data_IF_252100040886
#
_entry.id   IF_252100040886
#
_cell.length_a   1.000
_cell.length_b   1.000
_cell.length_c   1.000
_cell.angle_alpha   90.00
_cell.angle_beta   90.00
_cell.angle_gamma   90.00
#
_symmetry.space_group_name_H-M   'P 1'
#
loop_
_entity.id
_entity.type
_entity.pdbx_description
1 polymer ?
#
# COMPACT_ATOMS: atom_id res chain seq x y z
N UNK A 1 10.97 -44.60 -6.89
CA UNK A 1 11.89 -42.82 -6.59
C UNK A 1 11.33 -42.80 -8.27
N UNK A 2 10.81 -41.28 -8.20
CA UNK A 2 10.92 -40.67 -9.40
C UNK A 2 11.82 -40.49 -10.14
N UNK A 3 12.13 -40.12 -11.11
CA UNK A 3 13.63 -39.99 -11.78
C UNK A 3 13.41 -38.31 -12.60
N UNK A 4 13.95 -37.64 -11.93
CA UNK A 4 14.64 -36.28 -12.29
C UNK A 4 14.69 -36.30 -13.99
N UNK A 5 14.17 -35.94 -15.07
CA UNK A 5 14.01 -36.07 -16.68
C UNK A 5 13.75 -34.72 -17.12
N UNK A 6 14.63 -34.36 -17.77
CA UNK A 6 15.23 -32.98 -18.90
C UNK A 6 14.68 -33.35 -20.01
N UNK A 7 13.82 -32.85 -20.91
CA UNK A 7 13.29 -33.24 -22.04
C UNK A 7 14.34 -32.34 -22.93
N UNK A 8 15.34 -33.43 -23.47
CA UNK A 8 16.20 -32.76 -24.48
C UNK A 8 15.79 -32.01 -25.81
N UNK A 9 14.74 -31.84 -25.85
CA UNK A 9 13.82 -30.83 -27.25
C UNK A 9 13.92 -29.70 -26.68
N UNK A 10 12.79 -29.87 -25.74
CA UNK A 10 11.66 -28.67 -25.15
C UNK A 10 12.02 -27.78 -23.48
N UNK A 11 13.36 -28.70 -23.22
CA UNK A 11 14.38 -28.61 -22.07
C UNK A 11 13.08 -28.27 -20.43
N UNK A 12 12.17 -28.78 -20.59
CA UNK A 12 11.01 -28.69 -19.33
C UNK A 12 11.87 -29.95 -18.31
N UNK A 13 11.89 -29.47 -17.57
CA UNK A 13 11.53 -30.41 -16.21
C UNK A 13 10.67 -31.38 -15.66
N UNK A 14 10.68 -32.84 -15.79
CA UNK A 14 9.52 -33.62 -15.51
C UNK A 14 10.04 -34.64 -14.50
N UNK A 15 9.50 -35.33 -13.23
CA UNK A 15 9.95 -36.34 -12.38
C UNK A 15 8.98 -37.60 -12.96
N UNK A 16 9.33 -38.34 -13.52
CA UNK A 16 9.44 -39.76 -13.99
C UNK A 16 9.22 -40.90 -13.62
N UNK A 17 8.06 -41.82 -13.45
CA UNK A 17 7.84 -42.36 -12.60
C UNK A 17 8.93 -43.74 -12.95
N UNK A 18 9.75 -44.75 -11.86
CA UNK A 18 10.78 -45.01 -12.16
C UNK A 18 10.53 -46.55 -12.79
N UNK A 19 8.85 -46.80 -13.22
CA UNK A 19 8.04 -48.33 -13.66
C UNK A 19 8.55 -47.79 -15.47
N UNK A 20 8.91 -46.07 -15.74
CA UNK A 20 9.40 -45.68 -17.52
C UNK A 20 10.59 -45.76 -17.93
N UNK A 21 11.53 -46.11 -16.90
CA UNK A 21 12.80 -46.06 -16.75
C UNK A 21 12.96 -47.46 -17.88
N UNK A 22 14.37 -46.45 -18.98
CA UNK A 22 14.94 -47.49 -20.46
C UNK A 22 13.24 -47.47 -21.25
N UNK A 23 12.12 -46.80 -21.07
CA UNK A 23 11.09 -46.31 -22.21
C UNK A 23 11.17 -45.30 -22.53
N UNK A 24 10.47 -45.61 -23.86
CA UNK A 24 10.24 -44.60 -25.03
C UNK A 24 8.89 -44.12 -25.15
N UNK A 25 8.81 -42.73 -25.43
CA UNK A 25 7.85 -42.04 -25.15
C UNK A 25 7.44 -40.59 -25.65
N UNK A 26 6.07 -40.28 -25.82
CA UNK A 26 6.37 -38.40 -26.11
C UNK A 26 6.59 -37.88 -25.04
N UNK A 27 7.18 -36.70 -25.22
CA UNK A 27 7.32 -35.80 -24.09
C UNK A 27 6.02 -34.65 -24.29
N UNK A 28 5.12 -34.66 -23.03
CA UNK A 28 3.99 -34.37 -22.65
C UNK A 28 3.65 -32.62 -23.62
N UNK A 29 5.18 -31.97 -22.99
CA UNK A 29 4.99 -30.70 -23.41
C UNK A 29 5.21 -30.17 -24.94
N UNK A 30 6.00 -31.00 -25.29
CA UNK A 30 6.66 -30.98 -27.05
C UNK A 30 6.05 -31.54 -27.87
N UNK A 31 5.72 -32.74 -27.40
CA UNK A 31 5.53 -34.28 -28.47
C UNK A 31 6.29 -34.87 -28.91
N UNK A 32 7.42 -34.62 -28.68
CA UNK A 32 8.41 -35.60 -29.57
C UNK A 32 8.96 -36.46 -28.71
N UNK A 33 9.56 -37.52 -29.64
CA UNK A 33 9.88 -38.76 -28.95
C UNK A 33 11.33 -38.34 -27.83
N UNK A 34 10.98 -39.21 -26.71
CA UNK A 34 12.16 -39.46 -25.50
C UNK A 34 12.01 -40.38 -25.04
N UNK A 35 13.45 -40.78 -24.60
CA UNK A 35 13.90 -41.83 -23.61
C UNK A 35 14.32 -41.66 -22.50
N UNK A 36 13.38 -42.26 -21.38
CA UNK A 36 14.03 -42.20 -19.97
C UNK A 36 15.12 -42.35 -19.45
N UNK A 37 16.16 -42.11 -19.15
CA UNK A 37 17.63 -42.82 -18.71
C UNK A 37 17.28 -43.98 -17.55
N UNK A 38 17.95 -44.79 -17.76
CA UNK A 38 17.77 -46.25 -16.83
C UNK A 38 18.74 -45.97 -15.78
N UNK A 39 18.00 -46.34 -14.94
CA UNK A 39 18.03 -46.70 -13.13
C UNK A 39 19.74 -46.74 -12.95
N UNK A 40 20.64 -45.91 -12.19
CA UNK A 40 22.04 -46.56 -11.85
C UNK A 40 21.91 -48.00 -11.00
N UNK A 41 22.23 -48.91 -11.48
CA UNK A 41 22.11 -50.05 -11.05
C UNK A 41 22.71 -50.18 -9.01
N UNK A 42 21.74 -51.03 -8.74
CA UNK A 42 21.60 -51.13 -7.15
C UNK A 42 22.93 -51.78 -7.00
N UNK A 43 23.62 -51.23 -6.55
CA UNK A 43 25.22 -51.62 -5.77
C UNK A 43 25.03 -53.01 -5.01
N UNK A 44 25.94 -53.91 -5.57
CA UNK A 44 25.60 -55.15 -4.88
C UNK A 44 26.47 -55.56 -3.42
N UNK A 45 25.57 -56.18 -3.11
CA UNK A 45 26.28 -56.10 -1.65
C UNK A 45 27.28 -57.01 -1.66
N UNK A 46 28.13 -56.52 -0.73
CA UNK A 46 29.47 -57.60 -0.37
C UNK A 46 29.47 -58.86 0.62
N UNK A 47 29.72 -59.64 0.22
CA UNK A 47 29.44 -60.94 0.92
C UNK A 47 30.68 -61.12 2.35
N UNK A 48 30.28 -61.24 3.30
CA UNK A 48 30.80 -60.89 4.56
C UNK A 48 32.28 -62.24 4.77
N UNK A 49 33.30 -61.20 4.96
CA UNK A 49 34.29 -62.18 5.23
C UNK A 49 34.63 -61.58 7.21
N UNK A 50 34.59 -62.66 7.90
CA UNK A 50 34.74 -62.68 9.02
C UNK A 50 35.98 -62.42 9.49
N UNK A 51 36.06 -60.93 10.11
CA UNK A 51 37.18 -60.62 11.20
C UNK A 51 37.03 -59.80 12.52
N UNK A 52 37.59 -59.63 13.20
CA UNK A 52 37.66 -59.60 14.90
C UNK A 52 36.92 -58.19 15.00
N UNK A 53 35.98 -58.87 16.46
CA UNK A 53 35.54 -58.14 17.83
C UNK A 53 35.22 -56.84 17.58
N UNK A 54 34.04 -56.57 17.65
CA UNK A 54 33.32 -55.42 17.76
C UNK A 54 33.06 -54.59 19.12
N UNK A 55 33.91 -54.35 19.27
CA UNK A 55 33.74 -53.29 20.69
C UNK A 55 34.18 -52.11 21.08
N UNK A 56 34.79 -51.19 19.87
CA UNK A 56 35.10 -49.67 19.98
C UNK A 56 34.20 -48.93 18.98
N UNK A 57 33.63 -49.48 18.21
CA UNK A 57 32.94 -48.90 17.30
C UNK A 57 31.28 -47.91 17.56
N UNK A 58 30.86 -48.36 18.85
CA UNK A 58 29.61 -48.02 19.24
C UNK A 58 29.82 -46.81 19.77
N UNK A 59 31.06 -46.02 20.17
CA UNK A 59 31.21 -44.79 21.15
C UNK A 59 31.15 -43.80 19.98
N UNK A 60 31.59 -44.17 18.46
CA UNK A 60 32.09 -43.00 17.91
C UNK A 60 30.94 -42.68 16.63
N UNK A 61 29.97 -43.48 16.65
CA UNK A 61 28.90 -43.22 16.27
C UNK A 61 27.61 -41.85 16.84
N UNK A 62 27.45 -42.47 18.45
CA UNK A 62 26.71 -41.62 19.17
C UNK A 62 27.56 -40.39 19.26
N UNK A 63 28.51 -40.02 19.16
CA UNK A 63 29.07 -38.99 19.55
C UNK A 63 29.33 -38.31 18.20
N UNK A 64 29.21 -38.35 16.82
CA UNK A 64 29.39 -37.92 15.32
C UNK A 64 27.39 -37.89 15.72
N UNK A 65 26.54 -38.53 15.86
CA UNK A 65 25.16 -38.29 15.55
C UNK A 65 24.37 -36.76 16.73
N UNK A 66 25.16 -36.97 17.90
CA UNK A 66 25.17 -36.03 18.93
C UNK A 66 25.42 -34.75 18.27
N UNK A 67 26.69 -34.49 17.94
CA UNK A 67 28.01 -33.47 17.52
C UNK A 67 26.70 -32.62 16.27
N UNK A 68 26.40 -33.70 15.56
CA UNK A 68 25.61 -33.26 14.41
C UNK A 68 24.35 -32.78 14.77
N UNK A 69 23.51 -33.32 15.54
CA UNK A 69 22.25 -32.81 16.17
C UNK A 69 22.35 -31.59 16.91
N UNK A 70 23.26 -31.45 17.63
CA UNK A 70 24.26 -30.01 18.53
C UNK A 70 24.32 -29.10 17.62
N UNK A 71 24.88 -29.23 16.75
CA UNK A 71 25.39 -28.21 15.17
C UNK A 71 23.86 -27.75 14.59
N UNK A 72 23.44 -29.08 14.18
CA UNK A 72 21.49 -28.40 13.47
C UNK A 72 20.85 -27.49 14.39
N UNK A 73 20.79 -27.74 15.46
CA UNK A 73 20.26 -27.19 16.86
C UNK A 73 20.89 -25.48 17.15
N UNK A 74 21.92 -25.62 17.46
CA UNK A 74 22.98 -24.63 17.23
C UNK A 74 22.31 -23.98 16.17
N UNK A 75 22.93 -23.94 15.22
CA UNK A 75 22.53 -23.43 13.98
C UNK A 75 21.03 -22.35 13.55
N UNK A 76 19.72 -23.74 14.01
CA UNK A 76 18.83 -22.98 13.99
C UNK A 76 18.42 -21.71 14.85
N UNK A 77 18.72 -21.95 16.31
CA UNK A 77 18.72 -20.84 17.31
C UNK A 77 19.64 -20.03 17.14
N UNK A 78 20.72 -19.68 16.94
CA UNK A 78 21.29 -18.28 15.90
C UNK A 78 20.67 -17.67 14.68
N UNK A 79 20.36 -18.65 13.80
CA UNK A 79 18.99 -18.12 12.81
C UNK A 79 17.79 -17.89 13.34
N UNK A 80 16.95 -18.41 14.07
CA UNK A 80 16.05 -17.96 15.19
C UNK A 80 16.31 -16.41 15.93
N UNK A 81 17.64 -16.20 16.50
CA UNK A 81 17.65 -15.06 16.95
C UNK A 81 17.82 -13.95 16.07
N UNK A 82 18.86 -14.62 14.76
CA UNK A 82 19.40 -13.37 13.78
C UNK A 82 17.24 -12.65 13.15
N UNK A 83 16.70 -13.87 12.93
CA UNK A 83 15.44 -13.53 12.45
C UNK A 83 15.11 -12.43 13.36
N UNK A 84 14.58 -12.76 15.06
CA UNK A 84 13.90 -12.28 15.83
C UNK A 84 14.34 -10.37 16.09
N UNK A 85 15.90 -10.52 15.67
CA UNK A 85 16.42 -9.48 16.00
C UNK A 85 16.06 -8.36 14.65
N UNK A 86 16.13 -9.20 13.68
CA UNK A 86 16.04 -8.67 11.86
C UNK A 86 14.47 -7.80 11.81
N UNK A 87 13.85 -8.86 12.71
CA UNK A 87 12.32 -8.37 12.16
C UNK A 87 11.53 -7.18 12.24
N UNK A 88 11.50 -6.58 13.95
CA UNK A 88 11.44 -5.17 14.31
C UNK A 88 12.26 -4.34 13.43
N UNK A 89 13.57 -4.28 13.12
CA UNK A 89 14.52 -3.45 12.44
C UNK A 89 13.66 -3.39 11.18
N UNK A 90 13.53 -4.07 10.23
CA UNK A 90 13.36 -4.16 8.86
C UNK A 90 11.10 -3.66 9.09
N UNK A 91 10.80 -4.38 9.56
CA UNK A 91 9.42 -3.30 9.88
C UNK A 91 9.52 -1.86 9.90
N UNK A 92 10.13 -1.73 11.08
CA UNK A 92 10.42 0.09 11.66
C UNK A 92 10.68 0.76 10.28
N UNK A 93 11.91 0.14 9.58
CA UNK A 93 12.16 1.12 7.85
C UNK A 93 11.38 1.03 7.11
N UNK A 94 10.04 0.10 6.93
CA UNK A 94 9.25 -0.39 6.46
C UNK A 94 7.87 0.47 6.45
N UNK A 95 7.95 0.79 8.06
CA UNK A 95 6.56 1.97 8.50
C UNK A 95 7.08 3.80 8.25
N UNK A 96 8.62 3.82 8.32
CA UNK A 96 9.06 4.96 8.24
C UNK A 96 8.93 5.27 6.61
N UNK A 97 8.90 4.41 5.69
CA UNK A 97 8.94 4.36 3.85
C UNK A 97 7.87 4.52 3.93
N UNK A 98 6.73 4.05 4.48
CA UNK A 98 5.69 4.12 3.99
C UNK A 98 4.95 5.55 4.07
N UNK A 99 4.85 6.28 5.39
CA UNK A 99 4.74 7.38 6.39
C UNK A 99 5.57 8.80 4.84
N UNK A 100 6.64 8.33 5.27
CA UNK A 100 7.54 9.47 3.83
C UNK A 100 6.76 9.49 2.88
N UNK A 101 6.24 7.97 1.94
CA UNK A 101 5.79 8.07 0.96
C UNK A 101 4.55 8.55 0.79
N UNK A 102 3.15 8.46 1.65
CA UNK A 102 2.06 9.29 2.13
C UNK A 102 2.29 10.61 1.88
N UNK A 103 3.19 11.13 2.96
CA UNK A 103 3.68 12.64 3.02
C UNK A 103 3.72 13.10 1.34
N UNK A 104 5.02 12.57 0.49
CA UNK A 104 5.11 12.78 -0.53
C UNK A 104 3.90 12.86 -1.63
N UNK A 105 3.08 11.72 -1.21
CA UNK A 105 1.98 11.70 -2.21
C UNK A 105 1.20 12.76 -2.06
N UNK A 106 0.63 13.55 -0.43
CA UNK A 106 0.09 14.52 -0.23
C UNK A 106 0.83 15.41 -0.14
N UNK A 107 1.99 16.01 -0.62
CA UNK A 107 2.88 17.53 -1.10
C UNK A 107 2.33 17.04 -2.51
N UNK A 108 2.28 16.35 -3.22
CA UNK A 108 2.29 16.41 -4.92
C UNK A 108 0.16 16.75 -4.74
N UNK A 109 -0.19 16.57 -4.24
CA UNK A 109 -1.63 16.82 -4.36
C UNK A 109 -1.76 17.99 -3.97
N UNK A 110 -1.52 18.59 -2.96
CA UNK A 110 -1.41 19.78 -2.71
C UNK A 110 -1.18 20.91 -3.56
N UNK A 111 0.16 20.53 -4.13
CA UNK A 111 1.04 21.45 -5.05
C UNK A 111 0.06 21.47 -6.40
N UNK A 112 -0.67 20.34 -6.73
CA UNK A 112 -1.70 20.29 -7.78
C UNK A 112 -3.17 21.06 -7.56
N UNK A 113 -3.45 20.87 -6.10
CA UNK A 113 -4.50 22.19 -5.72
C UNK A 113 -3.83 23.40 -5.96
N UNK A 114 -2.93 24.12 -5.23
CA UNK A 114 -2.44 25.31 -5.19
C UNK A 114 -2.34 25.60 -7.46
N UNK A 115 -1.75 24.82 -8.19
CA UNK A 115 -1.27 24.62 -9.12
C UNK A 115 -2.55 25.34 -9.97
N UNK A 116 -3.80 24.35 -9.69
CA UNK A 116 -5.22 24.62 -9.87
C UNK A 116 -5.88 26.25 -9.36
N UNK A 117 -5.39 26.14 -8.67
CA UNK A 117 -6.13 27.83 -7.95
C UNK A 117 -5.24 28.97 -9.08
N UNK A 118 -4.07 28.54 -9.13
CA UNK A 118 -3.45 29.94 -9.70
C UNK A 118 -3.69 29.83 -11.66
N UNK A 119 -4.66 28.61 -11.88
CA UNK A 119 -5.09 28.57 -13.42
C UNK A 119 -6.41 29.42 -12.96
N UNK A 120 -7.02 28.62 -12.25
CA UNK A 120 -8.59 29.01 -12.43
C UNK A 120 -9.01 30.01 -11.36
N UNK A 121 -8.35 30.49 -10.38
CA UNK A 121 -8.67 32.11 -9.89
C UNK A 121 -9.28 31.51 -8.36
N UNK A 122 -9.14 29.95 -8.26
CA UNK A 122 -9.95 29.13 -7.49
C UNK A 122 -9.70 28.11 -7.01
N UNK A 123 -9.79 27.28 -5.71
CA UNK A 123 -9.69 26.09 -5.44
C UNK A 123 -10.77 24.82 -6.27
N UNK A 124 -10.24 23.78 -6.61
CA UNK A 124 -11.50 22.84 -7.36
C UNK A 124 -12.38 22.58 -5.76
N UNK A 125 -13.76 22.67 -6.84
CA UNK A 125 -14.96 21.81 -5.70
C UNK A 125 -14.91 20.88 -5.61
N UNK A 126 -15.22 20.42 -4.68
CA UNK A 126 -15.36 19.24 -3.79
C UNK A 126 -15.53 18.02 -5.04
N UNK A 127 -16.77 18.75 -6.07
CA UNK A 127 -17.11 17.61 -7.62
C UNK A 127 -18.17 19.00 -8.22
N UNK A 128 -17.94 18.39 -9.12
CA UNK A 128 -18.76 18.62 -10.57
C UNK A 128 -20.16 18.17 -10.10
N UNK A 129 -21.03 19.02 -10.63
CA UNK A 129 -22.31 18.66 -11.47
C UNK A 129 -22.57 19.06 -12.41
N UNK A 130 -24.15 17.78 -12.72
CA UNK A 130 -24.85 18.09 -14.09
C UNK A 130 -25.77 19.39 -13.73
N UNK A 131 -26.50 19.16 -15.04
CA UNK A 131 -27.91 20.63 -15.08
C UNK A 131 -28.36 20.57 -14.07
N UNK A 132 -28.59 19.06 -13.70
CA UNK A 132 -29.40 19.06 -12.65
C UNK A 132 -29.15 18.72 -10.74
N UNK A 133 -27.77 18.94 -10.69
CA UNK A 133 -27.26 19.06 -9.21
C UNK A 133 -26.64 17.78 -9.45
N UNK A 134 -27.11 16.88 -10.12
CA UNK A 134 -26.15 15.39 -9.24
C UNK A 134 -24.85 15.67 -9.73
N UNK A 135 -24.27 14.64 -8.47
CA UNK A 135 -22.39 15.17 -8.81
C UNK A 135 -22.07 14.07 -9.88
N UNK A 136 -21.07 14.82 -10.41
CA UNK A 136 -20.22 13.87 -12.01
C UNK A 136 -19.37 13.24 -11.89
N UNK A 137 -18.38 14.25 -11.64
CA UNK A 137 -17.33 14.36 -11.25
C UNK A 137 -16.73 14.96 -10.04
N UNK A 138 -15.16 14.07 -9.47
CA UNK A 138 -14.40 14.49 -8.23
C UNK A 138 -13.84 15.45 -8.55
N UNK A 139 -13.17 16.24 -7.65
CA UNK A 139 -11.72 17.43 -7.63
C UNK A 139 -10.87 16.16 -7.87
N UNK A 140 -10.58 14.90 -7.50
CA UNK A 140 -9.47 13.98 -8.04
C UNK A 140 -9.04 14.17 -9.52
N UNK A 141 -10.40 14.08 -10.28
CA UNK A 141 -10.38 13.92 -12.04
C UNK A 141 -9.74 15.49 -12.08
N UNK A 142 -10.40 16.43 -11.63
CA UNK A 142 -9.74 17.60 -11.98
C UNK A 142 -8.18 18.27 -12.19
N UNK A 143 -7.72 17.56 -10.86
CA UNK A 143 -6.53 17.51 -10.40
C UNK A 143 -5.26 16.89 -11.60
N UNK A 144 -6.04 15.41 -11.93
CA UNK A 144 -5.06 14.50 -12.79
C UNK A 144 -4.32 15.56 -13.97
N UNK A 145 -4.45 16.62 -14.67
CA UNK A 145 -3.57 16.71 -15.89
C UNK A 145 -2.27 18.01 -14.77
N UNK A 146 -2.27 18.27 -13.43
CA UNK A 146 -1.48 18.72 -12.62
C UNK A 146 -0.77 17.81 -11.43
N UNK A 147 -0.98 16.76 -11.62
CA UNK A 147 -0.74 15.38 -11.31
C UNK A 147 0.33 14.50 -11.75
N UNK A 148 1.01 14.94 -13.19
CA UNK A 148 1.37 14.23 -14.29
C UNK A 148 0.80 12.77 -14.74
N UNK A 149 -0.93 12.87 -14.74
CA UNK A 149 -1.66 11.79 -15.00
C UNK A 149 -2.25 12.55 -16.59
N UNK A 150 -1.96 12.67 -17.30
CA UNK A 150 -2.15 13.41 -18.47
C UNK A 150 -2.92 12.37 -19.51
N UNK A 151 -2.29 10.85 -19.42
CA UNK A 151 -3.15 9.81 -19.82
C UNK A 151 -3.95 9.20 -19.11
N UNK A 152 -4.03 9.46 -17.92
CA UNK A 152 -5.78 8.73 -17.49
C UNK A 152 -6.93 9.76 -17.60
N UNK A 153 -6.19 11.21 -17.48
CA UNK A 153 -7.39 12.50 -18.17
C UNK A 153 -7.80 12.48 -19.32
N UNK A 154 -7.27 11.73 -20.49
CA UNK A 154 -7.58 11.74 -21.87
C UNK A 154 -8.39 10.06 -22.01
N UNK A 155 -8.43 9.47 -21.19
CA UNK A 155 -9.67 8.52 -21.26
C UNK A 155 -10.62 8.56 -20.30
N UNK A 156 -10.71 9.71 -19.43
CA UNK A 156 -11.66 10.24 -18.89
C UNK A 156 -12.63 10.77 -19.28
N UNK A 157 -13.75 10.66 -19.70
CA UNK A 157 -14.98 11.12 -20.64
C UNK A 157 -15.47 12.03 -19.66
N UNK A 158 -15.53 13.12 -19.01
CA UNK A 158 -15.85 14.31 -18.90
C UNK A 158 -17.52 14.23 -19.11
N UNK A 159 -18.34 14.11 -19.75
CA UNK A 159 -19.51 13.76 -20.29
C UNK A 159 -20.41 12.93 -20.09
N UNK A 160 -20.13 12.19 -18.94
CA UNK A 160 -20.40 10.67 -18.52
C UNK A 160 -19.96 11.40 -17.13
N UNK A 161 -21.37 10.59 -16.30
CA UNK A 161 -21.25 10.69 -14.76
C UNK A 161 -20.00 9.73 -14.47
N UNK A 162 -19.49 9.65 -13.14
CA UNK A 162 -18.56 8.96 -12.72
C UNK A 162 -18.71 7.17 -12.82
N UNK A 163 -20.00 7.07 -12.68
CA UNK A 163 -20.35 5.54 -12.28
C UNK A 163 -20.57 5.21 -14.18
N UNK A 164 -20.70 5.77 -15.02
CA UNK A 164 -20.68 5.59 -16.40
C UNK A 164 -19.12 5.53 -17.42
N UNK A 165 -18.00 5.72 -16.47
CA UNK A 165 -16.93 5.40 -17.40
C UNK A 165 -16.24 4.11 -17.86
N UNK A 166 -15.30 3.57 -18.01
CA UNK A 166 -14.90 2.82 -19.01
C UNK A 166 -14.44 1.75 -18.15
N UNK A 167 -14.63 0.04 -17.59
CA UNK A 167 -14.55 -0.81 -16.82
C UNK A 167 -12.90 -0.27 -16.66
N UNK A 168 -11.94 0.27 -17.41
CA UNK A 168 -10.65 0.19 -16.91
C UNK A 168 -10.29 1.29 -16.10
N UNK A 169 -11.19 2.37 -16.41
CA UNK A 169 -10.84 3.63 -14.98
C UNK A 169 -11.66 2.91 -13.99
N UNK A 170 -12.22 2.00 -14.15
CA UNK A 170 -13.04 1.77 -12.71
C UNK A 170 -12.55 0.71 -12.33
N UNK A 171 -11.19 -0.28 -12.69
CA UNK A 171 -10.75 -1.14 -12.23
C UNK A 171 -9.44 -1.21 -11.32
N UNK A 172 -9.39 -1.07 -9.96
CA UNK A 172 -8.14 -0.99 -9.13
C UNK A 172 -6.67 -1.07 -9.57
N UNK A 173 -6.78 -1.51 -10.83
CA UNK A 173 -5.25 -0.93 -11.65
C UNK A 173 -5.27 0.57 -12.56
N UNK A 174 -6.17 1.21 -12.41
CA UNK A 174 -6.97 2.45 -13.04
C UNK A 174 -6.33 3.48 -12.12
N UNK A 175 -5.82 3.66 -10.75
CA UNK A 175 -5.75 4.46 -9.85
C UNK A 175 -4.35 5.11 -9.91
N UNK A 176 -4.32 6.47 -9.82
CA UNK A 176 -3.47 7.15 -9.88
C UNK A 176 -2.06 7.22 -8.27
N UNK A 177 -1.18 6.56 -8.71
CA UNK A 177 -0.38 5.88 -7.21
C UNK A 177 -0.44 7.10 -5.97
N UNK A 178 -0.90 8.32 -6.88
CA UNK A 178 -0.50 9.68 -5.73
C UNK A 178 -1.50 9.74 -4.84
N UNK A 179 -3.04 9.03 -5.39
CA UNK A 179 -4.31 9.17 -4.50
C UNK A 179 -4.21 7.90 -3.68
N UNK A 180 -3.33 7.29 -3.26
CA UNK A 180 -3.15 5.95 -2.50
C UNK A 180 -2.15 6.17 -1.32
N UNK A 181 -2.16 5.37 -0.16
CA UNK A 181 -0.93 5.74 1.16
C UNK A 181 -0.58 3.93 1.13
N UNK A 182 0.78 4.33 0.94
CA UNK A 182 1.40 2.55 0.38
C UNK A 182 1.12 2.10 1.80
N UNK A 183 0.49 2.45 2.88
CA UNK A 183 0.46 1.99 4.40
C UNK A 183 -1.33 1.48 4.56
N UNK A 184 -1.88 1.99 3.18
CA UNK A 184 -3.65 1.26 2.99
C UNK A 184 -3.21 0.18 2.37
N UNK A 185 -3.37 -0.94 2.21
CA UNK A 185 -3.38 -2.17 1.56
C UNK A 185 -4.35 -2.25 0.80
N UNK A 186 -6.05 -1.71 1.26
CA UNK A 186 -7.22 -1.92 0.66
C UNK A 186 -7.19 -0.92 -0.10
N UNK A 187 -6.38 0.10 -0.15
CA UNK A 187 -6.64 1.32 -1.23
C UNK A 187 -5.89 1.03 -2.36
N UNK A 188 -4.88 0.40 -2.53
CA UNK A 188 -4.54 -0.24 -4.13
C UNK A 188 -4.89 -1.61 -4.23
N UNK A 189 -5.19 -2.81 -3.52
CA UNK A 189 -6.27 -3.97 -3.62
C UNK A 189 -7.37 -3.50 -4.41
N UNK A 190 -8.70 -2.53 -3.37
CA UNK A 190 -9.78 -1.99 -4.65
C UNK A 190 -9.61 -1.07 -5.13
N UNK A 191 -8.97 -0.10 -5.71
CA UNK A 191 -8.88 1.27 -6.41
C UNK A 191 -9.32 2.36 -5.20
N UNK A 192 -9.68 2.20 -4.01
CA UNK A 192 -9.98 3.22 -3.19
C UNK A 192 -9.19 4.39 -2.89
N UNK A 193 -9.40 5.62 -2.90
CA UNK A 193 -8.29 6.74 -2.66
C UNK A 193 -8.09 6.89 -1.02
N UNK A 194 -7.07 7.23 -0.58
CA UNK A 194 -6.92 6.91 0.81
C UNK A 194 -6.80 8.81 0.82
N UNK A 195 -6.71 9.79 0.25
CA UNK A 195 -6.57 11.01 0.11
C UNK A 195 -8.25 11.64 0.02
N UNK A 196 -8.81 12.34 1.03
CA UNK A 196 -9.55 12.50 0.67
C UNK A 196 -10.02 14.17 1.78
N UNK A 197 -10.95 15.18 1.13
CA UNK A 197 -11.09 16.49 1.35
C UNK A 197 -12.18 16.13 2.32
N UNK A 198 -12.49 17.86 3.37
CA UNK A 198 -13.67 17.40 3.95
C UNK A 198 -14.80 18.49 3.55
N UNK A 199 -15.89 17.79 3.29
CA UNK A 199 -17.02 18.17 2.90
C UNK A 199 -18.02 19.31 3.97
N UNK A 200 -18.37 20.54 3.56
CA UNK A 200 -19.70 21.21 4.68
C UNK A 200 -19.49 22.78 4.38
N UNK A 201 -21.02 23.45 4.87
CA UNK A 201 -20.97 24.93 4.68
C UNK A 201 -19.68 25.89 5.11
N UNK A 202 -19.17 25.49 5.96
CA UNK A 202 -17.82 26.09 6.30
C UNK A 202 -16.73 25.51 6.54
N UNK A 203 -16.63 24.41 5.52
CA UNK A 203 -15.33 23.77 5.37
C UNK A 203 -14.75 24.50 3.93
N UNK A 204 -13.21 24.22 3.60
CA UNK A 204 -12.74 24.73 2.36
C UNK A 204 -13.11 24.17 1.04
N UNK A 205 -14.17 22.84 1.16
CA UNK A 205 -15.09 22.45 0.25
C UNK A 205 -16.47 21.93 0.35
N UNK A 206 -17.45 23.27 0.17
CA UNK A 206 -18.10 23.95 0.61
C UNK A 206 -19.29 23.06 -0.56
N UNK A 207 -19.06 21.54 -1.12
CA UNK A 207 -19.38 20.48 -2.35
C UNK A 207 -19.33 21.31 -3.83
N UNK A 208 -20.25 21.43 -4.56
CA UNK A 208 -19.96 21.92 -5.74
C UNK A 208 -19.31 23.45 -6.39
N UNK A 209 -19.02 24.17 -5.34
CA UNK A 209 -19.15 25.38 -5.38
C UNK A 209 -17.29 25.51 -5.09
N UNK A 210 -16.55 26.07 -5.54
CA UNK A 210 -15.21 26.54 -5.40
C UNK A 210 -15.14 27.64 -4.31
N UNK A 211 -13.99 27.60 -3.64
CA UNK A 211 -13.21 28.49 -2.49
C UNK A 211 -12.02 29.04 -3.12
N UNK A 212 -12.14 30.77 -3.03
CA UNK A 212 -11.13 30.95 -3.60
C UNK A 212 -10.17 31.72 -1.88
N UNK A 213 -9.02 31.81 -2.32
CA UNK A 213 -7.86 32.34 -1.11
C UNK A 213 -8.17 33.16 -0.01
N UNK A 214 -8.53 34.14 -1.01
CA UNK A 214 -9.36 35.13 -0.13
C UNK A 214 -10.71 34.92 1.11
N UNK A 215 -11.29 33.61 0.51
CA UNK A 215 -12.53 33.58 1.15
C UNK A 215 -11.80 32.82 2.86
N UNK A 216 -10.86 32.29 2.72
CA UNK A 216 -10.09 31.60 4.31
C UNK A 216 -9.32 32.40 4.97
N UNK A 217 -10.56 33.18 5.78
CA UNK A 217 -10.49 34.11 7.36
C UNK A 217 -9.52 33.73 7.78
N UNK A 218 -9.82 32.30 8.69
CA UNK A 218 -8.86 32.10 9.20
C UNK A 218 -7.36 31.78 9.10
N UNK A 219 -7.28 31.61 7.94
CA UNK A 219 -5.62 31.78 7.68
C UNK A 219 -5.46 30.68 6.48
N UNK A 220 -4.35 30.68 5.30
CA UNK A 220 -4.41 29.61 4.61
C UNK A 220 -3.77 28.11 5.30
N UNK A 221 -2.60 28.96 6.84
CA UNK A 221 -1.94 28.11 7.20
C UNK A 221 -2.68 27.37 8.49
N UNK A 222 -3.93 27.15 8.86
CA UNK A 222 -4.71 27.16 9.77
C UNK A 222 -5.90 26.27 9.23
N UNK A 223 -6.00 26.38 8.29
CA UNK A 223 -7.58 25.15 7.57
C UNK A 223 -6.74 24.28 6.78
N UNK A 224 -7.37 22.79 7.39
CA UNK A 224 -6.64 21.82 6.46
C UNK A 224 -7.68 21.91 4.94
N UNK A 225 -6.97 21.22 4.00
CA UNK A 225 -7.11 21.17 2.25
C UNK A 225 -7.36 19.83 2.49
N UNK A 226 -6.25 18.87 2.34
CA UNK A 226 -6.37 17.10 2.08
C UNK A 226 -6.51 16.47 3.41
N UNK A 227 -6.93 15.49 3.72
CA UNK A 227 -6.54 14.31 4.83
C UNK A 227 -6.48 13.03 3.96
N UNK A 228 -5.51 12.16 5.46
CA UNK A 228 -5.65 11.05 5.20
C UNK A 228 -7.26 10.44 5.74
N UNK A 229 -7.14 9.42 5.16
CA UNK A 229 -8.71 8.33 5.03
C UNK A 229 -7.89 7.08 4.52
N UNK A 230 -7.48 5.95 5.58
CA UNK A 230 -7.64 4.67 5.40
C UNK A 230 -8.57 3.76 5.36
N UNK A 231 -8.62 2.81 4.36
CA UNK A 231 -10.14 2.02 4.29
C UNK A 231 -10.95 2.77 3.83
N UNK A 232 -11.29 4.01 3.02
CA UNK A 232 -12.11 5.02 2.58
C UNK A 232 -13.36 4.50 2.57
N UNK A 233 -13.25 3.17 1.44
CA UNK A 233 -14.12 2.24 0.52
C UNK A 233 -14.98 3.33 -0.33
N UNK A 234 -13.80 4.43 -1.13
CA UNK A 234 -14.17 5.39 -1.98
C UNK A 234 -13.85 5.30 -3.33
N UNK A 235 -13.83 4.77 -4.34
CA UNK A 235 -13.10 4.83 -5.71
C UNK A 235 -12.84 6.01 -6.08
N UNK A 236 -11.05 6.62 -6.46
CA UNK A 236 -10.89 7.54 -6.77
C UNK A 236 -11.21 8.53 -7.54
N UNK A 237 -12.73 7.99 -8.24
CA UNK A 237 -13.11 9.00 -9.32
C UNK A 237 -14.20 9.21 -9.06
N UNK A 238 -14.56 8.63 -7.82
CA UNK A 238 -16.04 8.81 -7.52
C UNK A 238 -16.41 9.83 -6.42
N UNK A 239 -17.54 10.94 -6.68
CA UNK A 239 -17.76 12.58 -5.72
C UNK A 239 -17.79 12.49 -4.47
N UNK A 240 -17.14 11.59 -3.52
CA UNK A 240 -17.60 11.43 -2.69
C UNK A 240 -16.58 11.68 -1.73
N UNK A 241 -15.95 12.38 -0.12
CA UNK A 241 -15.42 12.54 0.39
C UNK A 241 -16.25 12.44 2.40
N UNK A 242 -15.25 12.95 2.99
CA UNK A 242 -15.79 13.41 3.98
C UNK A 242 -16.55 14.38 4.84
N UNK A 243 -17.55 14.17 5.73
CA UNK A 243 -18.71 15.13 5.62
C UNK A 243 -18.54 15.72 7.23
N UNK A 244 -18.12 16.88 7.53
CA UNK A 244 -17.83 17.65 8.54
C UNK A 244 -19.19 17.36 9.41
N UNK A 245 -20.19 17.30 8.83
CA UNK A 245 -21.90 16.57 9.92
C UNK A 245 -21.31 15.52 10.32
N UNK A 246 -20.87 14.56 9.87
CA UNK A 246 -20.88 13.26 10.35
C UNK A 246 -19.38 12.62 11.11
N UNK A 247 -18.96 14.08 11.63
CA UNK A 247 -17.39 13.66 12.17
C UNK A 247 -17.40 13.96 13.55
N UNK A 248 -17.02 13.26 14.70
CA UNK A 248 -16.70 14.00 15.87
C UNK A 248 -15.10 14.46 16.28
N UNK A 249 -14.51 14.61 14.66
CA UNK A 249 -13.44 15.27 15.12
C UNK A 249 -12.07 14.46 15.79
N UNK A 250 -12.04 13.33 15.48
CA UNK A 250 -11.17 12.48 16.32
C UNK A 250 -10.49 11.91 15.26
N UNK A 251 -8.97 12.05 15.64
CA UNK A 251 -8.12 11.14 14.85
C UNK A 251 -8.18 10.08 15.32
N UNK A 252 -8.00 8.91 14.36
CA UNK A 252 -7.94 7.77 14.34
C UNK A 252 -9.27 6.92 14.86
N UNK A 253 -10.26 7.70 15.07
CA UNK A 253 -11.73 7.58 15.64
C UNK A 253 -12.61 6.85 14.37
N UNK A 254 -13.61 6.24 15.11
CA UNK A 254 -14.66 5.36 14.46
C UNK A 254 -15.46 5.90 13.59
N UNK A 255 -15.42 5.39 12.20
CA UNK A 255 -16.90 6.30 11.31
C UNK A 255 -15.89 6.98 10.38
N UNK A 256 -16.93 8.31 9.92
CA UNK A 256 -15.71 9.26 8.68
C UNK A 256 -14.94 10.36 9.61
N UNK A 257 -13.81 9.76 10.07
CA UNK A 257 -13.11 10.41 10.94
C UNK A 257 -11.47 10.58 9.47
N UNK A 258 -10.83 11.56 9.98
CA UNK A 258 -9.51 11.51 9.12
C UNK A 258 -8.73 10.27 10.02
N UNK A 259 -7.76 9.63 9.42
CA UNK A 259 -7.12 8.45 9.58
C UNK A 259 -6.16 8.29 8.97
N UNK A 260 -5.35 6.84 9.39
CA UNK A 260 -4.36 5.94 8.72
C UNK A 260 -3.53 5.05 9.23
N UNK A 261 -3.57 4.22 8.83
CA UNK A 261 -2.39 2.88 9.39
C UNK A 261 -0.98 3.15 9.63
N UNK A 262 -0.93 4.70 9.47
CA UNK A 262 0.59 5.32 10.44
C UNK A 262 0.08 5.05 12.12
N UNK A 263 1.54 4.73 13.16
CA UNK A 263 0.77 4.30 13.87
C UNK A 263 1.39 6.01 14.89
N UNK A 264 0.32 6.40 15.56
CA UNK A 264 0.34 7.33 16.69
C UNK A 264 -0.69 8.91 15.64
N UNK A 265 -0.89 8.28 14.48
CA UNK A 265 -1.80 9.70 13.73
C UNK A 265 -2.11 9.73 12.49
N UNK A 266 -2.41 10.81 11.40
CA UNK A 266 -2.63 10.45 10.45
C UNK A 266 -2.26 12.00 9.82
N UNK A 267 -1.66 11.96 8.10
CA UNK A 267 -1.30 12.90 7.74
C UNK A 267 -2.36 14.51 6.79
N UNK A 268 -1.74 15.24 6.75
CA UNK A 268 -3.10 16.07 6.68
C UNK A 268 -2.23 17.46 5.69
N UNK A 269 -2.87 17.79 5.24
CA UNK A 269 -2.50 18.96 4.15
C UNK A 269 -3.01 20.40 4.59
N UNK A 270 -2.82 21.65 5.18
CA UNK A 270 -3.18 22.91 4.88
C UNK A 270 -3.17 23.95 3.47
N UNK A 271 -4.08 24.82 3.41
CA UNK A 271 -4.57 25.17 2.45
C UNK A 271 -3.27 26.05 1.96
N UNK A 272 -1.75 26.37 2.77
CA UNK A 272 -0.72 26.93 2.15
C UNK A 272 0.15 26.23 1.48
N UNK A 273 -0.67 24.55 1.77
CA UNK A 273 0.41 23.20 0.78
C UNK A 273 1.28 22.68 1.79
N UNK A 274 1.27 23.25 3.13
CA UNK A 274 2.31 22.37 4.07
C UNK A 274 1.84 21.14 4.09
N UNK A 275 2.32 20.40 4.69
CA UNK A 275 1.85 18.83 5.27
C UNK A 275 1.95 18.70 6.85
N UNK A 276 1.21 17.95 7.74
CA UNK A 276 1.44 18.04 9.17
C UNK A 276 1.08 16.61 9.59
N UNK A 277 1.94 16.12 10.28
CA UNK A 277 1.58 14.22 10.95
C UNK A 277 0.39 14.92 11.87
N UNK A 278 -0.57 15.02 12.24
CA UNK A 278 -1.53 15.09 13.20
C UNK A 278 -1.72 14.04 14.31
N UNK A 279 -1.44 13.68 16.06
CA UNK A 279 -0.94 12.75 16.44
C UNK A 279 -2.75 12.58 16.89
N UNK A 280 -2.79 11.31 17.05
CA UNK A 280 -4.35 11.07 17.89
C UNK A 280 -4.51 11.80 19.08
N UNK A 281 -3.63 12.25 19.86
CA UNK A 281 -4.35 13.04 21.09
C UNK A 281 -4.75 14.73 20.80
N UNK A 282 -4.45 14.73 19.34
CA UNK A 282 -5.43 16.12 19.22
C UNK A 282 -6.59 16.36 19.76
N UNK A 283 -7.68 17.31 20.25
CA UNK A 283 -8.71 17.37 20.65
C UNK A 283 -9.37 17.86 19.88
N UNK A 284 -10.47 17.36 19.94
CA UNK A 284 -11.50 17.54 18.88
C UNK A 284 -12.05 18.91 18.75
N UNK A 285 -12.39 19.78 19.24
CA UNK A 285 -12.48 21.41 19.40
C UNK A 285 -11.25 21.92 18.58
N UNK A 286 -9.88 21.58 18.90
CA UNK A 286 -8.86 21.90 18.10
C UNK A 286 -8.27 21.21 16.34
N UNK A 287 -9.05 20.38 16.40
CA UNK A 287 -9.23 19.21 14.73
C UNK A 287 -10.39 20.36 14.17
N UNK A 288 -11.40 20.84 14.52
CA UNK A 288 -12.70 20.56 14.42
C UNK A 288 -12.37 22.47 13.72
N UNK A 289 -11.35 23.18 14.85
CA UNK A 289 -11.44 24.72 14.34
C UNK A 289 -10.37 24.97 12.80
N UNK A 290 -9.51 23.88 12.89
CA UNK A 290 -8.53 23.17 11.36
C UNK A 290 -9.76 23.23 10.38
N UNK A 291 -10.80 22.78 10.30
CA UNK A 291 -11.89 22.35 9.10
C UNK A 291 -12.44 23.65 8.68
N UNK A 292 -12.66 24.61 9.48
CA UNK A 292 -13.14 25.61 8.91
C UNK A 292 -12.46 26.84 8.43
N UNK A 293 -13.15 27.83 7.65
CA UNK A 293 -12.67 28.95 6.47
C UNK A 293 -12.44 30.44 7.44
N UNK A 294 -13.97 30.39 8.06
CA UNK A 294 -14.15 31.41 8.66
C UNK A 294 -14.75 31.73 10.05
N UNK A 295 -14.20 30.53 10.63
CA UNK A 295 -14.57 30.43 12.29
C UNK A 295 -14.33 31.65 13.65
N UNK A 296 -13.14 31.84 13.27
CA UNK A 296 -12.09 32.87 14.10
C UNK A 296 -11.61 32.58 15.14
N UNK A 297 -11.57 31.33 15.29
CA UNK A 297 -10.57 30.77 16.03
C UNK A 297 -9.02 30.80 15.71
N UNK A 298 -8.38 31.31 17.03
CA UNK A 298 -6.68 30.89 16.89
C UNK A 298 -6.19 30.00 16.92
N UNK A 299 -5.93 29.12 15.88
CA UNK A 299 -5.25 28.22 16.07
C UNK A 299 -3.76 28.63 16.31
N UNK A 300 -3.43 27.87 17.29
CA UNK A 300 -1.79 27.90 17.70
C UNK A 300 -1.11 27.25 16.73
N UNK A 301 -0.06 27.58 15.61
CA UNK A 301 0.50 26.65 15.01
C UNK A 301 1.51 26.48 14.87
N UNK A 302 1.81 26.62 16.46
CA UNK A 302 3.53 25.80 17.22
C UNK A 302 3.21 24.27 17.47
N UNK A 303 1.63 24.44 17.53
CA UNK A 303 1.07 22.84 18.07
C UNK A 303 1.35 21.79 16.36
N UNK A 304 0.71 22.57 15.51
CA UNK A 304 0.71 22.10 14.38
C UNK A 304 2.51 21.49 14.21
N UNK A 305 3.24 22.68 14.87
CA UNK A 305 5.06 22.40 14.12
C UNK A 305 5.59 21.63 14.65
N UNK A 306 5.32 21.29 16.08
CA UNK A 306 6.05 20.51 17.54
C UNK A 306 5.74 18.70 16.56
N UNK A 307 4.79 18.35 16.15
CA UNK A 307 4.32 17.32 15.23
C UNK A 307 5.77 16.89 14.12
N UNK A 308 6.18 17.70 13.84
CA UNK A 308 7.17 17.35 12.71
C UNK A 308 8.48 16.39 13.75
N UNK A 309 8.64 16.79 14.56
CA UNK A 309 9.98 16.00 14.93
C UNK A 309 9.56 14.11 14.93
N UNK A 310 10.20 13.28 13.94
CA UNK A 310 10.16 11.56 14.54
C UNK A 310 10.43 11.94 16.17
N UNK A 311 9.32 11.05 16.66
CA UNK A 311 9.44 10.51 17.93
C UNK A 311 11.05 9.58 18.19
N UNK A 312 11.94 9.95 18.66
CA UNK A 312 13.09 8.93 19.10
C UNK A 312 12.53 7.40 18.95
#
# INVERSE_FOLDING_TARGET
MPIPFTCPHCRAETLVDDQYANQTGDCAICGREITVPALPPTRATPTLRSGPTRQSQRRSLTTALVLSLGGLSAVAATFGILVWVALPFVRSNQLRSYRLQSNQHLQRIALAMRNYHSDHGSYPPAYVTDSNGRPMHSWRVLLLPYLDEQAIYARYDLSKHWDEQTLELQSPLGIPKVYTSPADADSTTFGHTSFVVITGKRTMFPGPRSTRSMQIEDGLASTIMVVERHNSGIPWYQPLDLKSTQMQFQINGSGQEISSNHPGGAWVTTADGKTYFLRDSFSADFLQSLTTIAGGERVPLEELSDNLSPTR
#
